data_IF_426425700779
#
_entry.id   IF_426425700779
#
_cell.length_a   1.000
_cell.length_b   1.000
_cell.length_c   1.000
_cell.angle_alpha   90.00
_cell.angle_beta   90.00
_cell.angle_gamma   90.00
#
_symmetry.space_group_name_H-M   'P 1'
#
loop_
_entity.id
_entity.type
_entity.pdbx_description
1 polymer ?
#
# COMPACT_ATOMS: atom_id res chain seq x y z
N UNK A 1 4.18 19.28 13.37
CA UNK A 1 4.19 20.67 11.96
C UNK A 1 3.76 19.84 11.25
N UNK A 2 2.60 20.63 10.63
CA UNK A 2 2.25 19.45 8.91
C UNK A 2 1.95 20.82 7.82
N UNK A 3 2.43 20.41 6.34
CA UNK A 3 2.07 21.52 5.31
C UNK A 3 0.86 21.03 4.55
N UNK A 4 0.11 21.87 3.73
CA UNK A 4 -0.52 21.68 3.14
C UNK A 4 0.20 22.11 1.68
N UNK A 5 -0.20 21.02 0.32
CA UNK A 5 0.82 21.52 -0.81
C UNK A 5 -1.03 21.65 -1.73
N UNK A 6 -1.05 22.66 -2.88
CA UNK A 6 -1.48 22.40 -4.05
C UNK A 6 -1.17 22.83 -5.48
N UNK A 7 -1.79 21.20 -5.64
CA UNK A 7 -0.79 21.80 -6.98
C UNK A 7 -1.41 22.91 -7.85
N UNK A 8 -0.40 23.81 -8.69
CA UNK A 8 -1.17 24.44 -9.52
C UNK A 8 -0.86 24.49 -10.89
N UNK A 9 0.24 23.26 -11.18
CA UNK A 9 0.37 22.28 -12.70
C UNK A 9 -0.28 21.09 -12.47
N UNK A 10 -0.39 20.71 -13.83
CA UNK A 10 -1.10 19.26 -14.01
C UNK A 10 -0.44 18.84 -14.82
N UNK A 11 -0.60 17.40 -15.05
CA UNK A 11 -0.57 16.04 -15.75
C UNK A 11 -1.75 15.69 -16.50
N UNK A 12 -1.93 15.23 -17.82
CA UNK A 12 -3.02 14.15 -17.98
C UNK A 12 -2.80 12.71 -17.42
N UNK A 13 -3.97 12.46 -16.88
CA UNK A 13 -4.19 11.24 -15.86
C UNK A 13 -5.14 10.72 -16.39
N UNK A 14 -5.85 9.21 -15.55
CA UNK A 14 -6.77 9.04 -15.66
C UNK A 14 -7.49 8.94 -14.11
N UNK A 15 -9.00 8.83 -13.92
CA UNK A 15 -9.73 8.62 -12.70
C UNK A 15 -11.08 7.81 -13.24
N UNK A 16 -10.60 6.64 -12.88
CA UNK A 16 -11.84 5.68 -13.25
C UNK A 16 -12.00 5.19 -14.75
N UNK A 17 -10.73 5.22 -15.67
CA UNK A 17 -11.06 5.33 -17.11
C UNK A 17 -11.16 6.38 -17.69
N UNK A 18 -11.61 7.54 -16.80
CA UNK A 18 -11.79 8.38 -17.47
C UNK A 18 -10.68 10.10 -17.80
N UNK A 19 -10.73 10.54 -18.82
CA UNK A 19 -9.27 11.21 -18.97
C UNK A 19 -9.65 12.49 -17.48
N UNK A 20 -8.31 12.94 -16.66
CA UNK A 20 -8.28 13.67 -15.57
C UNK A 20 -6.88 14.46 -16.12
N UNK A 21 -7.28 15.72 -15.02
CA UNK A 21 -5.60 16.30 -14.85
C UNK A 21 -5.35 16.06 -13.36
N UNK A 22 -4.28 15.50 -12.93
CA UNK A 22 -3.94 15.30 -11.78
C UNK A 22 -2.46 16.67 -11.43
N UNK A 23 -2.28 17.06 -10.27
CA UNK A 23 -1.54 17.85 -9.84
C UNK A 23 -0.56 17.16 -10.11
N UNK A 24 0.58 17.92 -10.40
CA UNK A 24 1.77 17.15 -10.85
C UNK A 24 2.46 16.63 -9.60
N UNK A 25 2.59 17.46 -8.56
CA UNK A 25 3.63 16.67 -7.90
C UNK A 25 3.05 15.90 -7.09
N UNK A 26 1.59 15.63 -6.37
CA UNK A 26 0.70 14.70 -5.97
C UNK A 26 0.41 13.66 -6.97
N UNK A 27 0.82 14.00 -8.36
CA UNK A 27 0.63 12.52 -9.15
C UNK A 27 2.38 11.96 -8.76
N UNK A 28 3.30 12.69 -9.17
CA UNK A 28 4.65 12.22 -8.56
C UNK A 28 4.54 11.44 -7.62
N UNK A 29 4.57 12.01 -6.52
CA UNK A 29 4.37 11.78 -5.26
C UNK A 29 4.05 10.21 -5.06
N UNK A 30 2.43 9.78 -5.66
CA UNK A 30 1.88 8.54 -5.36
C UNK A 30 2.53 8.16 -6.19
N UNK A 31 2.47 8.39 -7.05
CA UNK A 31 3.63 7.07 -8.13
C UNK A 31 4.87 6.86 -7.75
N UNK A 32 5.89 7.55 -7.33
CA UNK A 32 7.41 7.21 -6.69
C UNK A 32 6.67 5.79 -5.70
N UNK A 33 5.69 6.62 -4.51
CA UNK A 33 5.64 6.04 -3.49
C UNK A 33 4.53 3.73 -3.41
N UNK A 34 3.74 4.43 -4.37
CA UNK A 34 3.21 3.43 -5.22
C UNK A 34 4.68 2.15 -5.73
N UNK A 35 5.25 3.19 -7.02
CA UNK A 35 6.30 1.94 -7.50
C UNK A 35 6.94 1.18 -6.73
N UNK A 36 8.11 1.81 -5.55
CA UNK A 36 8.36 1.20 -4.28
C UNK A 36 7.51 -0.02 -3.60
N UNK A 37 6.49 0.50 -2.91
CA UNK A 37 5.79 -0.22 -2.45
C UNK A 37 4.69 -1.36 -3.23
N UNK A 38 4.55 -1.36 -4.23
CA UNK A 38 4.10 -2.40 -5.21
C UNK A 38 5.24 -3.37 -5.98
N UNK A 39 6.38 -2.58 -5.50
CA UNK A 39 7.90 -3.50 -6.40
C UNK A 39 7.67 -3.12 -7.73
N UNK A 40 6.84 -1.89 -8.62
CA UNK A 40 6.89 -1.96 -10.02
C UNK A 40 8.02 -1.28 -9.98
N UNK A 41 8.63 -1.79 -11.81
CA UNK A 41 9.42 -1.49 -12.14
C UNK A 41 9.67 -0.39 -13.09
N UNK A 42 10.05 1.05 -13.38
CA UNK A 42 9.82 2.61 -14.19
C UNK A 42 9.08 2.23 -15.39
N UNK A 43 8.90 1.05 -16.18
CA UNK A 43 8.30 0.91 -17.43
C UNK A 43 6.27 -0.14 -16.58
N UNK A 44 6.34 0.27 -15.80
CA UNK A 44 5.34 -0.26 -15.47
C UNK A 44 4.01 0.60 -14.51
N UNK A 45 4.50 1.72 -14.02
CA UNK A 45 4.02 2.86 -13.85
C UNK A 45 2.37 3.72 -14.16
N UNK A 46 2.74 2.99 -15.36
CA UNK A 46 1.58 3.26 -16.59
C UNK A 46 -0.04 2.42 -15.31
N UNK A 47 0.96 1.30 -14.87
CA UNK A 47 -0.35 0.27 -13.94
C UNK A 47 -1.20 0.65 -13.03
N UNK A 48 -0.35 2.05 -12.37
CA UNK A 48 -0.53 2.62 -11.15
C UNK A 48 -0.81 4.59 -11.59
N UNK A 49 -1.20 4.67 -13.03
CA UNK A 49 -1.38 5.92 -13.15
C UNK A 49 -2.94 6.40 -13.22
N UNK A 50 -3.41 5.29 -13.03
CA UNK A 50 -5.20 5.43 -12.65
C UNK A 50 -5.57 4.80 -11.41
N UNK A 51 -5.50 5.66 -9.98
CA UNK A 51 -5.39 5.10 -8.79
C UNK A 51 -7.23 4.53 -8.24
N UNK A 52 -7.75 4.74 -9.59
CA UNK A 52 -9.41 4.24 -8.95
C UNK A 52 -9.83 3.27 -9.88
N UNK A 53 -8.90 2.74 -10.77
CA UNK A 53 -9.51 1.67 -11.71
C UNK A 53 -9.34 0.83 -10.41
N UNK A 54 -10.87 -0.26 -10.73
CA UNK A 54 -10.18 -1.80 -10.31
C UNK A 54 -9.05 -2.55 -10.51
N UNK A 55 -8.32 -2.53 -11.43
CA UNK A 55 -7.22 -3.61 -11.79
C UNK A 55 -6.13 -3.05 -10.94
N UNK A 56 -6.25 -2.02 -10.58
CA UNK A 56 -5.69 -1.38 -9.49
C UNK A 56 -5.58 -1.56 -8.11
N UNK A 57 -6.59 -1.44 -7.79
CA UNK A 57 -7.23 -2.19 -6.41
C UNK A 57 -6.98 -3.22 -6.26
N UNK A 58 -7.54 -3.85 -7.31
CA UNK A 58 -6.73 -5.63 -7.15
C UNK A 58 -5.39 -5.66 -7.06
N UNK A 59 -4.78 -5.18 -7.66
CA UNK A 59 -3.12 -5.25 -7.50
C UNK A 59 -2.65 -4.57 -6.34
N UNK A 60 -3.34 -3.56 -5.59
CA UNK A 60 -3.13 -3.08 -4.03
C UNK A 60 -3.17 -4.10 -3.42
N UNK A 61 -4.76 -5.32 -3.46
CA UNK A 61 -4.95 -5.60 -2.49
C UNK A 61 -4.60 -7.03 -2.29
N UNK A 62 -4.09 -7.76 -3.69
CA UNK A 62 -2.76 -8.97 -4.07
C UNK A 62 -1.87 -8.75 -2.99
N UNK A 63 -1.08 -7.49 -3.23
CA UNK A 63 -0.28 -6.90 -2.35
C UNK A 63 -0.07 -6.58 -1.10
N UNK A 64 -1.24 -5.80 -0.17
CA UNK A 64 -1.88 -6.55 1.23
C UNK A 64 -1.55 -7.58 1.28
N UNK A 65 -2.43 -8.49 1.05
CA UNK A 65 -2.41 -9.93 1.39
C UNK A 65 -1.43 -10.50 1.30
N UNK A 66 0.06 -10.36 0.26
CA UNK A 66 0.80 -10.89 0.47
C UNK A 66 2.27 -10.51 1.44
N UNK A 67 1.69 -9.11 1.47
CA UNK A 67 2.58 -8.47 3.20
C UNK A 67 1.87 -9.29 4.39
N UNK A 68 1.02 -9.05 4.24
CA UNK A 68 -0.21 -9.91 5.55
C UNK A 68 0.15 -11.06 5.67
N UNK A 69 0.25 -12.34 4.39
CA UNK A 69 0.97 -13.78 4.69
C UNK A 69 2.64 -13.49 5.27
N UNK A 70 3.24 -12.64 4.12
CA UNK A 70 4.96 -12.76 4.82
C UNK A 70 4.79 -12.24 6.34
N UNK A 71 3.84 -11.29 6.77
CA UNK A 71 4.14 -10.42 8.31
C UNK A 71 3.71 -11.69 9.30
N UNK A 72 2.85 -12.61 9.22
CA UNK A 72 2.70 -13.97 9.81
C UNK A 72 3.35 -14.78 9.57
N UNK A 73 4.40 -14.88 8.56
CA UNK A 73 5.26 -15.88 8.22
C UNK A 73 6.53 -15.68 8.78
N UNK A 74 6.80 -14.56 9.21
CA UNK A 74 7.81 -14.10 9.76
C UNK A 74 7.40 -14.34 11.44
N UNK A 75 8.85 -15.09 11.92
CA UNK A 75 8.80 -16.06 12.79
C UNK A 75 9.14 -15.20 14.32
N UNK A 76 9.06 -13.42 14.23
CA UNK A 76 9.30 -12.60 14.94
C UNK A 76 8.13 -11.83 15.71
N UNK A 77 6.94 -13.26 15.89
CA UNK A 77 6.75 -12.76 17.24
C UNK A 77 6.18 -14.41 17.99
N UNK A 78 7.41 -14.74 18.48
CA UNK A 78 6.80 -15.36 19.74
C UNK A 78 6.68 -14.55 21.15
N UNK A 79 6.07 -13.95 20.74
CA UNK A 79 5.31 -13.11 22.30
C UNK A 79 3.92 -14.03 22.31
N UNK A 80 3.25 -14.28 23.65
CA UNK A 80 1.90 -14.55 24.19
C UNK A 80 1.12 -15.58 23.05
N UNK A 81 1.93 -17.02 23.49
CA UNK A 81 1.15 -17.77 24.30
C UNK A 81 1.64 -18.98 25.37
N UNK A 82 2.20 -18.89 26.26
CA UNK A 82 2.56 -20.11 26.82
C UNK A 82 3.10 -19.77 28.73
N UNK A 83 3.11 -18.64 29.08
CA UNK A 83 3.25 -18.65 30.18
C UNK A 83 2.08 -18.76 31.20
N UNK A 84 2.25 -20.30 31.89
CA UNK A 84 2.06 -20.67 32.54
C UNK A 84 0.38 -20.53 33.60
N UNK A 85 -0.58 -21.80 32.97
CA UNK A 85 -1.80 -22.14 34.01
C UNK A 85 -2.10 -23.48 33.93
N UNK A 86 -0.68 -24.26 34.51
CA UNK A 86 -1.85 -25.64 35.00
C UNK A 86 -0.76 -25.91 36.30
N UNK A 87 0.04 -24.91 37.27
CA UNK A 87 0.40 -25.51 38.46
C UNK A 87 -0.44 -25.02 39.59
N UNK A 88 -1.42 -24.65 39.65
CA UNK A 88 -2.28 -24.19 40.53
C UNK A 88 -3.75 -24.86 40.85
N UNK A 89 -3.77 -26.29 41.17
CA UNK A 89 -4.96 -26.90 41.76
C UNK A 89 -4.37 -28.22 42.57
N UNK A 90 -3.46 -27.63 43.83
CA UNK A 90 -4.16 -28.56 44.67
C UNK A 90 -4.91 -29.25 44.67
N UNK A 91 -5.29 -30.32 44.85
CA UNK A 91 -5.89 -31.75 45.56
C UNK A 91 -6.26 -32.82 44.52
#
# INVERSE_FOLDING_TARGET
IGVVIEDKEYVESLMNGKPWKAGKFSHSLRCSLWSEHLGLHTGEINKITDPVADSTYKDLWKILESTMKSLLAFPMIKYTQGAHLSQFSSV
#
